data_IF_448415675162
#
_entry.id   IF_448415675162
#
_cell.length_a   1.000
_cell.length_b   1.000
_cell.length_c   1.000
_cell.angle_alpha   90.00
_cell.angle_beta   90.00
_cell.angle_gamma   90.00
#
_symmetry.space_group_name_H-M   'P 1'
#
loop_
_entity.id
_entity.type
_entity.pdbx_description
1 polymer ?
#
# COMPACT_ATOMS: atom_id res chain seq x y z
N UNK A 1 1.00 11.99 8.53
CA UNK A 1 0.06 11.08 9.31
C UNK A 1 -0.93 12.39 9.90
N UNK A 2 -1.65 12.72 9.35
CA UNK A 2 -2.53 13.39 9.78
C UNK A 2 -3.81 12.77 10.65
N UNK A 3 -4.10 13.44 11.76
CA UNK A 3 -5.35 12.77 11.78
C UNK A 3 -6.90 13.18 11.60
N UNK A 4 -7.31 14.29 10.68
CA UNK A 4 -8.25 14.59 9.98
C UNK A 4 -7.34 14.86 8.40
N UNK A 5 -8.56 14.40 7.55
CA UNK A 5 -7.80 14.61 5.99
C UNK A 5 -7.76 15.68 5.51
N UNK A 6 -6.80 16.46 4.79
CA UNK A 6 -6.50 17.72 4.18
C UNK A 6 -6.70 17.72 2.79
N UNK A 7 -6.24 18.68 2.68
CA UNK A 7 -6.86 19.28 0.55
C UNK A 7 -5.05 18.97 0.83
N UNK A 8 -4.53 18.00 -0.79
CA UNK A 8 -3.63 17.29 -0.82
C UNK A 8 -2.94 15.83 -0.39
N UNK A 9 -3.62 15.48 0.72
CA UNK A 9 -3.54 14.03 1.64
C UNK A 9 -4.20 13.23 0.70
N UNK A 10 -3.07 12.69 0.46
CA UNK A 10 -3.32 10.95 -0.49
C UNK A 10 -3.45 10.15 0.17
N UNK A 11 -4.28 9.08 -0.41
CA UNK A 11 -4.29 7.49 0.87
C UNK A 11 -3.23 6.92 0.60
N UNK A 12 -2.67 6.88 2.06
CA UNK A 12 -1.36 6.00 2.28
C UNK A 12 -0.84 4.54 1.44
N UNK A 13 -2.60 3.47 0.54
CA UNK A 13 -2.19 2.35 0.37
C UNK A 13 -1.92 3.05 -1.25
N UNK A 14 -3.02 4.15 -1.51
CA UNK A 14 -2.31 4.63 -3.23
C UNK A 14 -0.69 4.95 -3.28
N UNK A 15 -0.41 5.88 -2.40
CA UNK A 15 0.64 6.22 -2.57
C UNK A 15 2.13 5.27 -1.97
N UNK A 16 1.67 4.20 -1.45
CA UNK A 16 2.91 3.28 -1.09
C UNK A 16 2.53 2.23 -2.50
N UNK A 17 1.13 2.18 -3.04
CA UNK A 17 1.24 1.40 -4.56
C UNK A 17 2.07 2.31 -5.43
N UNK A 18 1.61 3.85 -5.87
CA UNK A 18 2.76 4.51 -6.82
C UNK A 18 4.02 4.24 -6.40
N UNK A 19 4.43 4.39 -5.41
CA UNK A 19 5.87 3.87 -5.08
C UNK A 19 6.82 2.72 -5.16
N UNK A 20 5.95 2.08 -4.50
CA UNK A 20 6.36 0.49 -4.82
C UNK A 20 6.52 -0.03 -6.24
N UNK A 21 5.79 0.83 -7.35
CA UNK A 21 5.45 0.21 -8.75
C UNK A 21 6.55 1.35 -9.91
N UNK A 22 6.69 2.73 -9.11
CA UNK A 22 7.99 3.26 -9.48
C UNK A 22 9.72 2.81 -9.36
N UNK A 23 9.32 1.80 -8.03
CA UNK A 23 10.94 1.45 -7.83
C UNK A 23 11.34 0.21 -7.90
N UNK A 24 10.47 -0.36 -8.86
CA UNK A 24 10.11 -1.89 -9.97
C UNK A 24 9.82 -2.83 -8.80
N UNK A 25 8.67 -2.63 -8.06
CA UNK A 25 8.12 -3.76 -7.66
C UNK A 25 6.92 -3.89 -8.26
N UNK A 26 6.16 -5.11 -7.71
CA UNK A 26 4.96 -4.98 -8.21
C UNK A 26 3.74 -5.14 -7.27
N UNK A 27 2.90 -4.37 -8.06
CA UNK A 27 1.75 -4.19 -6.84
C UNK A 27 0.65 -5.46 -7.46
N UNK A 28 -0.42 -5.59 -6.08
CA UNK A 28 -1.34 -6.66 -6.47
C UNK A 28 -3.05 -5.92 -5.66
N UNK A 29 -3.77 -5.91 -6.14
CA UNK A 29 -4.84 -5.56 -5.63
C UNK A 29 -5.90 -7.00 -5.47
N UNK A 30 -6.38 -7.09 -4.07
CA UNK A 30 -6.34 -8.94 -4.00
C UNK A 30 -7.16 -8.42 -2.33
N UNK A 31 -8.70 -9.62 -2.12
CA UNK A 31 -9.57 -9.57 -1.03
C UNK A 31 -8.97 -9.85 -0.02
N UNK A 32 -9.13 -8.99 1.34
CA UNK A 32 -8.65 -8.64 2.63
C UNK A 32 -8.01 -10.24 2.95
N UNK A 33 -8.64 -10.96 2.71
CA UNK A 33 -8.61 -12.61 3.20
C UNK A 33 -6.85 -13.33 2.60
N UNK A 34 -6.92 -12.77 1.27
CA UNK A 34 -5.76 -13.10 0.36
C UNK A 34 -4.34 -12.09 1.28
N UNK A 35 -4.83 -10.96 1.84
CA UNK A 35 -3.43 -10.37 2.24
C UNK A 35 -2.77 -11.41 3.28
N UNK A 36 -1.17 -11.52 3.37
CA UNK A 36 -0.86 -11.91 3.74
C UNK A 36 -0.80 -11.34 5.51
N UNK A 37 -0.72 -11.94 6.56
CA UNK A 37 -0.48 -11.96 7.77
C UNK A 37 -2.27 -10.98 8.46
N UNK A 38 -2.56 -11.38 7.81
CA UNK A 38 -4.36 -10.84 8.35
C UNK A 38 -4.72 -9.06 8.20
N UNK A 39 -3.98 -8.63 7.82
CA UNK A 39 -3.58 -7.09 7.43
C UNK A 39 -4.30 -6.76 6.34
N UNK A 40 -4.33 -5.25 6.70
CA UNK A 40 -4.94 -4.52 4.99
C UNK A 40 -4.12 -4.44 4.12
N UNK A 41 -2.48 -4.47 4.36
CA UNK A 41 -1.56 -4.77 3.50
C UNK A 41 -0.54 -5.39 4.04
N UNK A 42 0.09 -5.83 2.82
CA UNK A 42 1.54 -6.63 3.14
C UNK A 42 2.34 -6.22 2.40
N UNK A 43 4.32 -6.39 2.62
CA UNK A 43 5.05 -6.55 1.52
C UNK A 43 6.06 -7.10 1.90
N UNK A 44 6.05 -8.18 0.71
CA UNK A 44 6.90 -9.29 0.34
C UNK A 44 8.62 -8.66 -0.18
N UNK A 45 9.25 -9.02 0.10
CA UNK A 45 11.01 -8.38 -0.13
C UNK A 45 11.79 -9.50 -0.48
N UNK A 46 12.03 -9.25 -1.77
CA UNK A 46 13.13 -10.05 -2.35
C UNK A 46 14.37 -9.94 -1.91
N UNK A 47 15.33 -11.10 -1.41
CA UNK A 47 16.67 -11.23 -0.60
C UNK A 47 17.37 -10.10 -2.18
#
# INVERSE_FOLDING_TARGET
IHDTPEAGDVDLLDAAAAQAWLRGGTVFAVAPDEVPGDGHLAAVLRY
#
